data_IF_327501054887
#
_entry.id   IF_327501054887
#
_cell.length_a   1.000
_cell.length_b   1.000
_cell.length_c   1.000
_cell.angle_alpha   90.00
_cell.angle_beta   90.00
_cell.angle_gamma   90.00
#
_symmetry.space_group_name_H-M   'P 1'
#
loop_
_entity.id
_entity.type
_entity.pdbx_description
1 polymer ?
#
# COMPACT_ATOMS: atom_id res chain seq x y z
N UNK A 1 -12.24 16.64 86.14
CA UNK A 1 -13.08 16.99 85.26
C UNK A 1 -12.81 17.59 83.93
N UNK A 2 -12.06 16.86 82.82
CA UNK A 2 -11.63 17.62 81.32
C UNK A 2 -12.82 17.90 80.84
N UNK A 3 -12.06 19.42 80.29
CA UNK A 3 -13.34 20.27 79.59
C UNK A 3 -13.53 19.77 78.28
N UNK A 4 -14.19 18.89 77.78
CA UNK A 4 -14.19 18.05 76.14
C UNK A 4 -14.00 18.74 74.78
N UNK A 5 -14.13 20.29 75.00
CA UNK A 5 -13.74 21.42 74.03
C UNK A 5 -12.26 21.24 73.32
N UNK A 6 -11.52 21.21 74.35
CA UNK A 6 -9.96 20.98 74.07
C UNK A 6 -9.31 19.78 73.30
N UNK A 7 -10.29 18.52 72.77
CA UNK A 7 -10.21 17.30 72.20
C UNK A 7 -9.99 17.73 70.70
N UNK A 8 -10.89 18.85 70.50
CA UNK A 8 -11.58 19.10 69.07
C UNK A 8 -10.37 19.94 68.06
N UNK A 9 -9.36 20.14 69.19
CA UNK A 9 -8.71 20.94 68.30
C UNK A 9 -6.84 20.49 67.65
N UNK A 10 -7.18 19.18 67.93
CA UNK A 10 -6.52 18.14 67.49
C UNK A 10 -6.36 17.05 66.40
N UNK A 11 -7.61 17.66 65.48
CA UNK A 11 -7.41 16.98 64.11
C UNK A 11 -6.91 17.69 63.22
N UNK A 12 -5.60 17.12 62.98
CA UNK A 12 -4.68 17.38 62.04
C UNK A 12 -4.91 17.46 60.94
N UNK A 13 -5.57 18.39 60.21
CA UNK A 13 -5.94 18.82 59.02
C UNK A 13 -5.02 17.95 57.73
N UNK A 14 -5.58 16.71 57.38
CA UNK A 14 -3.99 15.68 56.43
C UNK A 14 -4.12 16.94 55.16
N UNK A 15 -2.70 17.00 55.01
CA UNK A 15 -1.95 18.12 53.94
C UNK A 15 -2.59 17.11 52.85
N UNK A 16 -3.72 17.98 51.83
CA UNK A 16 -3.91 17.16 51.02
C UNK A 16 -2.95 16.79 50.03
N UNK A 17 -2.49 15.62 49.42
CA UNK A 17 -1.37 15.70 48.71
C UNK A 17 -1.66 16.89 47.44
N UNK A 18 -0.73 17.25 47.38
CA UNK A 18 -0.47 18.18 46.09
C UNK A 18 -0.16 17.15 44.93
N UNK A 19 -1.45 16.61 44.53
CA UNK A 19 -1.12 15.91 42.91
C UNK A 19 -0.74 17.11 42.21
N UNK A 20 0.00 17.73 42.01
CA UNK A 20 0.83 18.06 41.04
C UNK A 20 1.44 16.78 40.47
N UNK A 21 0.65 16.39 39.68
CA UNK A 21 0.31 15.85 38.52
C UNK A 21 0.94 16.58 37.43
N UNK A 22 2.53 16.30 36.87
CA UNK A 22 2.87 17.30 35.87
C UNK A 22 2.14 16.39 34.64
N UNK A 23 0.70 16.69 34.99
CA UNK A 23 -0.03 16.17 33.29
C UNK A 23 -0.13 16.77 32.38
N UNK A 24 0.83 18.27 31.81
CA UNK A 24 1.25 18.54 30.90
C UNK A 24 2.50 17.89 30.21
N UNK A 25 3.06 17.58 30.98
CA UNK A 25 4.12 16.16 30.28
C UNK A 25 3.89 15.22 29.66
N UNK A 26 2.93 14.67 30.44
CA UNK A 26 2.66 13.11 30.48
C UNK A 26 1.29 13.38 29.43
N UNK A 27 1.21 14.47 28.87
CA UNK A 27 -0.32 14.30 27.94
C UNK A 27 0.43 15.05 26.58
N UNK A 28 1.61 15.62 26.74
CA UNK A 28 2.10 15.64 25.40
C UNK A 28 3.56 14.46 25.00
N UNK A 29 3.64 13.48 25.99
CA UNK A 29 4.13 12.27 25.93
C UNK A 29 3.14 11.02 25.06
N UNK A 30 1.52 11.01 25.75
CA UNK A 30 0.63 10.49 25.12
C UNK A 30 0.63 11.24 23.82
N UNK A 31 0.12 12.30 23.84
CA UNK A 31 0.30 13.17 22.26
C UNK A 31 1.08 12.52 21.44
N UNK A 32 2.54 12.84 21.52
CA UNK A 32 3.52 12.21 20.66
C UNK A 32 3.82 10.92 20.55
N UNK A 33 3.09 9.88 21.12
CA UNK A 33 3.32 8.74 21.05
C UNK A 33 1.98 8.08 19.70
N UNK A 34 1.18 8.63 20.47
CA UNK A 34 -0.38 9.04 19.00
C UNK A 34 0.09 9.80 17.71
N UNK A 35 0.88 10.26 18.09
CA UNK A 35 0.91 10.91 16.29
C UNK A 35 2.30 10.55 15.57
N UNK A 36 3.47 9.73 16.51
CA UNK A 36 4.05 8.32 15.98
C UNK A 36 3.77 7.29 15.75
N UNK A 37 2.69 6.79 16.25
CA UNK A 37 1.98 5.90 15.55
C UNK A 37 1.04 6.40 14.56
N UNK A 38 0.32 7.38 14.24
CA UNK A 38 -0.21 7.67 13.57
C UNK A 38 0.80 7.80 12.12
N UNK A 39 1.76 8.78 12.33
CA UNK A 39 2.80 8.55 11.29
C UNK A 39 3.11 7.14 10.65
N UNK A 40 3.38 6.51 11.72
CA UNK A 40 3.77 4.79 11.40
C UNK A 40 2.73 4.06 10.72
N UNK A 41 1.76 4.42 10.55
CA UNK A 41 0.58 4.07 10.12
C UNK A 41 0.57 4.51 8.48
N UNK A 42 0.11 5.68 8.82
CA UNK A 42 0.46 6.66 7.67
C UNK A 42 1.77 6.11 6.34
N UNK A 43 3.35 5.76 6.86
CA UNK A 43 3.72 5.61 6.03
C UNK A 43 4.16 4.08 5.91
N UNK A 44 3.48 2.55 6.62
CA UNK A 44 2.96 1.82 6.05
C UNK A 44 1.81 1.43 4.75
N UNK A 45 0.48 2.46 5.03
CA UNK A 45 -0.21 2.60 4.44
C UNK A 45 0.51 3.22 3.00
N UNK A 46 0.94 4.00 2.67
CA UNK A 46 2.22 4.77 1.62
C UNK A 46 2.95 3.62 1.51
N UNK A 47 3.69 2.94 1.89
CA UNK A 47 4.55 2.18 1.75
C UNK A 47 3.99 0.85 0.94
N UNK A 48 2.73 0.37 1.56
CA UNK A 48 2.36 -0.56 1.13
C UNK A 48 1.42 -0.53 -0.11
N UNK A 49 0.65 1.05 -0.36
CA UNK A 49 0.29 1.60 -1.75
C UNK A 49 1.51 1.49 -2.56
N UNK A 50 2.64 1.81 -2.82
CA UNK A 50 3.84 2.04 -3.63
C UNK A 50 4.22 0.50 -3.84
N UNK A 51 4.11 -0.65 -2.91
CA UNK A 51 4.29 -2.08 -3.31
C UNK A 51 3.29 -2.41 -3.80
N UNK A 52 2.21 -2.06 -4.12
CA UNK A 52 0.65 -2.70 -4.44
C UNK A 52 0.90 -3.40 -6.00
N UNK A 53 1.53 -2.38 -6.74
CA UNK A 53 1.77 -2.78 -8.17
C UNK A 53 3.25 -3.90 -8.05
N UNK A 54 3.82 -3.70 -7.58
CA UNK A 54 4.64 -5.12 -7.34
C UNK A 54 4.00 -6.35 -6.73
N UNK A 55 3.50 -6.06 -5.89
CA UNK A 55 3.03 -7.42 -5.48
C UNK A 55 2.17 -8.40 -6.65
N UNK A 56 1.09 -7.50 -7.24
CA UNK A 56 0.11 -7.86 -8.32
C UNK A 56 0.72 -8.21 -9.22
N UNK A 57 1.63 -7.62 -9.89
CA UNK A 57 2.42 -8.08 -11.00
C UNK A 57 3.05 -9.68 -10.60
N UNK A 58 4.03 -9.63 -9.51
CA UNK A 58 4.38 -11.25 -9.24
C UNK A 58 3.66 -11.55 -8.76
N UNK A 59 2.09 -11.56 -8.23
CA UNK A 59 1.17 -12.81 -8.58
C UNK A 59 0.89 -13.53 -9.67
N UNK A 60 0.75 -12.21 -10.75
CA UNK A 60 0.28 -12.40 -12.25
C UNK A 60 1.47 -13.63 -12.69
N UNK A 61 2.72 -12.71 -12.57
CA UNK A 61 3.88 -13.57 -13.22
C UNK A 61 3.87 -15.34 -12.63
N UNK A 62 3.95 -15.29 -10.81
CA UNK A 62 3.79 -16.53 -10.24
C UNK A 62 2.31 -17.61 -10.99
N UNK A 63 1.13 -17.10 -11.20
CA UNK A 63 -0.13 -17.69 -11.74
C UNK A 63 0.43 -18.16 -13.37
N UNK A 64 1.48 -17.00 -14.17
CA UNK A 64 2.14 -17.62 -15.46
C UNK A 64 2.54 -19.00 -15.44
N UNK A 65 3.53 -18.57 -14.57
CA UNK A 65 4.60 -19.33 -14.59
C UNK A 65 4.45 -20.96 -13.69
N UNK A 66 3.13 -20.82 -13.09
CA UNK A 66 2.53 -22.32 -12.36
C UNK A 66 1.31 -22.39 -13.69
N UNK A 67 1.22 -21.77 -14.56
CA UNK A 67 0.06 -21.86 -15.79
C UNK A 67 -1.53 -22.16 -15.03
N UNK A 68 -1.23 -21.12 -14.22
CA UNK A 68 -2.72 -21.13 -13.54
C UNK A 68 -3.97 -20.39 -14.41
N UNK A 69 -4.72 -20.99 -14.50
CA UNK A 69 -5.66 -20.39 -15.47
C UNK A 69 -5.98 -20.27 -16.72
N UNK A 70 -6.28 -19.56 -17.58
CA UNK A 70 -6.41 -19.23 -18.71
C UNK A 70 -5.42 -18.00 -19.63
N UNK A 71 -4.75 -17.82 -20.68
CA UNK A 71 -3.73 -16.80 -21.22
C UNK A 71 -5.08 -15.85 -21.02
N UNK A 72 -6.03 -15.94 -21.15
CA UNK A 72 -6.85 -14.41 -21.65
C UNK A 72 -7.36 -13.72 -20.64
N UNK A 73 -7.72 -14.70 -19.10
CA UNK A 73 -7.91 -14.11 -17.72
C UNK A 73 -6.35 -13.38 -17.57
N UNK A 74 -5.33 -14.12 -17.64
CA UNK A 74 -4.03 -13.60 -16.96
C UNK A 74 -3.80 -12.32 -17.85
N UNK A 75 -3.72 -12.22 -19.37
CA UNK A 75 -3.60 -10.82 -20.01
C UNK A 75 -4.40 -9.74 -19.54
N UNK A 76 -5.34 -10.04 -18.79
CA UNK A 76 -7.07 -9.12 -18.52
C UNK A 76 -6.61 -8.67 -17.28
N UNK A 77 -5.81 -9.49 -16.01
CA UNK A 77 -4.99 -9.39 -14.82
C UNK A 77 -3.99 -7.82 -15.22
N UNK A 78 -2.90 -8.56 -15.95
CA UNK A 78 -2.07 -7.63 -16.22
C UNK A 78 -2.34 -6.59 -17.53
N UNK A 79 -3.82 -6.35 -18.05
CA UNK A 79 -4.49 -5.27 -18.07
C UNK A 79 -4.50 -3.90 -17.18
N UNK A 80 -5.05 -5.12 -15.67
CA UNK A 80 -5.63 -3.62 -14.77
C UNK A 80 -4.96 -3.51 -14.18
N UNK A 81 -3.63 -4.43 -14.21
CA UNK A 81 -2.34 -3.99 -13.64
C UNK A 81 -1.94 -2.66 -14.38
N UNK A 82 -1.64 -2.55 -15.41
CA UNK A 82 -1.02 -1.42 -16.63
C UNK A 82 -1.92 -0.23 -16.32
N UNK A 83 -3.42 -0.48 -16.42
CA UNK A 83 -4.11 0.62 -16.05
C UNK A 83 -4.42 1.35 -14.94
N UNK A 84 -3.94 0.11 -13.26
CA UNK A 84 -3.95 1.01 -12.33
C UNK A 84 -2.38 1.76 -12.26
N UNK A 85 -1.31 1.27 -12.69
CA UNK A 85 -0.26 1.39 -12.85
C UNK A 85 0.41 2.49 -13.21
N UNK A 86 -0.02 3.31 -14.73
CA UNK A 86 -0.11 4.34 -14.99
C UNK A 86 -1.13 5.39 -15.35
N UNK A 87 -2.48 4.80 -14.36
CA UNK A 87 -3.53 5.71 -14.37
C UNK A 87 -4.08 5.97 -15.42
N UNK A 88 -4.35 4.84 -16.45
CA UNK A 88 -4.84 5.10 -17.69
C UNK A 88 -6.18 4.34 -17.61
N UNK A 89 -7.62 5.03 -18.10
CA UNK A 89 -8.95 4.74 -18.43
C UNK A 89 -8.44 3.09 -18.87
N UNK A 90 -7.90 3.16 -20.06
CA UNK A 90 -7.29 2.20 -21.09
C UNK A 90 -6.20 1.83 -21.59
N UNK A 91 -5.74 0.38 -21.67
CA UNK A 91 -4.68 0.60 -22.50
C UNK A 91 -4.12 0.44 -24.10
N UNK A 92 -3.73 1.11 -24.61
CA UNK A 92 -4.00 1.86 -25.83
C UNK A 92 -2.54 2.02 -26.44
N UNK A 93 -2.18 0.83 -27.89
CA UNK A 93 -0.47 1.23 -28.59
C UNK A 93 -0.54 3.10 -28.61
N UNK A 94 -1.73 3.36 -28.75
CA UNK A 94 -1.19 5.02 -29.42
C UNK A 94 -1.08 6.45 -28.25
N UNK A 95 -1.73 5.24 -27.29
CA UNK A 95 -1.61 6.26 -25.62
C UNK A 95 -0.35 5.52 -24.86
N UNK A 96 1.14 6.23 -25.26
CA UNK A 96 2.17 5.75 -24.54
C UNK A 96 2.16 6.59 -23.07
N UNK A 97 2.75 6.39 -21.73
CA UNK A 97 3.00 6.83 -20.77
C UNK A 97 4.25 7.52 -20.73
N UNK A 98 3.95 8.49 -20.04
CA UNK A 98 5.75 9.65 -20.09
C UNK A 98 6.75 8.66 -19.85
N UNK A 99 7.94 8.62 -20.30
CA UNK A 99 9.08 7.91 -19.83
C UNK A 99 9.13 6.27 -20.26
N UNK A 100 8.35 6.10 -21.04
CA UNK A 100 8.55 5.10 -21.73
C UNK A 100 8.71 5.14 -23.75
N UNK A 101 9.61 4.22 -24.08
CA UNK A 101 9.48 4.00 -25.23
C UNK A 101 8.36 3.88 -25.81
N UNK A 102 7.80 4.43 -26.70
CA UNK A 102 6.25 4.72 -27.57
C UNK A 102 6.40 3.15 -28.46
N UNK A 103 7.45 2.91 -29.10
CA UNK A 103 7.43 1.90 -30.10
C UNK A 103 7.25 0.41 -28.91
N UNK A 104 8.01 0.42 -27.73
CA UNK A 104 8.03 -0.75 -27.19
C UNK A 104 6.56 -0.97 -25.81
N UNK A 105 6.15 0.09 -26.03
CA UNK A 105 4.71 0.37 -25.42
C UNK A 105 3.42 -0.58 -26.36
N UNK A 106 3.70 0.41 -27.54
CA UNK A 106 2.63 0.09 -28.53
C UNK A 106 2.57 -1.42 -29.10
N UNK A 107 3.82 -2.25 -29.12
CA UNK A 107 4.08 -3.42 -29.29
C UNK A 107 3.45 -4.55 -28.09
N UNK A 108 3.89 -3.64 -26.98
CA UNK A 108 3.48 -5.02 -25.60
C UNK A 108 2.02 -4.53 -25.56
N UNK A 109 0.88 -3.57 -25.76
CA UNK A 109 -0.31 -3.33 -25.54
C UNK A 109 -0.80 -4.10 -26.60
N UNK A 110 -0.56 -4.01 -28.02
CA UNK A 110 -0.98 -4.84 -29.25
C UNK A 110 -0.95 -6.38 -28.68
N UNK A 111 0.13 -7.04 -28.67
CA UNK A 111 0.84 -8.09 -27.77
C UNK A 111 -0.22 -8.74 -26.88
N UNK A 112 -0.48 -7.84 -25.70
CA UNK A 112 -1.51 -8.21 -24.49
C UNK A 112 -3.21 -7.89 -25.37
N UNK A 113 -3.11 -7.14 -25.87
CA UNK A 113 -4.54 -7.55 -26.68
C UNK A 113 -5.06 -8.58 -27.38
N UNK A 114 -3.78 -9.04 -28.43
CA UNK A 114 -4.03 -10.31 -28.91
C UNK A 114 -3.74 -11.37 -28.31
N UNK A 115 -3.25 -11.49 -27.17
CA UNK A 115 -3.59 -12.37 -25.93
C UNK A 115 -4.77 -12.51 -25.38
N UNK A 116 -5.47 -11.53 -24.98
CA UNK A 116 -6.66 -11.75 -24.84
C UNK A 116 -7.84 -11.99 -25.25
N UNK A 117 -7.74 -11.40 -26.85
CA UNK A 117 -8.80 -11.85 -27.80
C UNK A 117 -8.44 -12.68 -28.73
N UNK A 118 -7.35 -12.67 -29.06
CA UNK A 118 -7.01 -13.57 -29.93
C UNK A 118 -7.08 -15.23 -29.85
N UNK A 119 -7.38 -16.08 -30.88
CA UNK A 119 -7.38 -17.25 -30.98
C UNK A 119 -6.40 -17.74 -29.71
N UNK A 120 -6.45 -19.06 -29.15
CA UNK A 120 -5.89 -19.70 -28.18
C UNK A 120 -4.48 -19.89 -28.96
N UNK A 121 -3.33 -19.66 -28.73
CA UNK A 121 -1.80 -19.71 -29.22
C UNK A 121 -1.26 -20.87 -28.24
N UNK A 122 -1.04 -21.74 -28.39
CA UNK A 122 -0.08 -22.83 -27.46
C UNK A 122 0.67 -22.05 -27.17
N UNK A 123 1.56 -21.22 -27.69
CA UNK A 123 2.67 -20.30 -27.03
C UNK A 123 1.90 -19.15 -26.10
N UNK A 124 1.11 -18.62 -25.80
CA UNK A 124 0.24 -17.66 -25.17
C UNK A 124 0.90 -17.54 -23.60
N UNK A 125 1.35 -18.80 -22.87
CA UNK A 125 1.96 -17.91 -21.45
C UNK A 125 3.18 -17.74 -21.59
N UNK A 126 3.91 -18.27 -22.44
CA UNK A 126 5.20 -18.09 -22.83
C UNK A 126 5.49 -16.54 -23.45
N UNK A 127 4.38 -16.03 -24.12
CA UNK A 127 4.34 -14.23 -24.59
C UNK A 127 4.06 -13.67 -23.60
N UNK A 128 3.17 -14.05 -22.19
CA UNK A 128 2.46 -13.75 -21.32
C UNK A 128 4.08 -13.42 -20.29
N UNK A 129 4.78 -14.65 -20.14
CA UNK A 129 5.94 -14.15 -19.35
C UNK A 129 6.70 -12.94 -19.83
N UNK A 130 7.34 -13.07 -20.94
CA UNK A 130 8.04 -11.83 -21.62
C UNK A 130 7.21 -10.42 -21.60
N UNK A 131 5.68 -10.38 -21.52
CA UNK A 131 4.75 -9.21 -20.98
C UNK A 131 4.86 -8.96 -19.83
N UNK A 132 5.17 -10.16 -18.83
CA UNK A 132 5.44 -9.53 -17.35
C UNK A 132 6.69 -9.00 -17.03
N UNK A 133 7.87 -9.75 -17.84
CA UNK A 133 9.31 -8.91 -18.13
C UNK A 133 9.03 -7.77 -18.46
N UNK A 134 8.94 -7.10 -19.61
CA UNK A 134 8.58 -5.37 -19.54
C UNK A 134 8.19 -5.04 -18.99
N UNK A 135 6.81 -5.13 -18.07
CA UNK A 135 6.25 -4.65 -17.09
C UNK A 135 7.06 -4.93 -15.90
N UNK A 136 7.80 -5.42 -15.48
CA UNK A 136 9.00 -5.74 -15.14
C UNK A 136 9.97 -4.47 -14.52
N UNK A 137 10.55 -3.98 -15.76
CA UNK A 137 11.46 -3.01 -16.08
C UNK A 137 10.81 -1.58 -15.61
N UNK A 138 9.85 -1.42 -16.45
CA UNK A 138 9.21 0.00 -16.51
C UNK A 138 8.71 0.33 -14.99
N UNK A 139 8.02 -0.53 -13.99
CA UNK A 139 8.48 -0.49 -12.61
C UNK A 139 9.64 0.03 -11.95
N UNK A 140 10.65 0.06 -12.89
CA UNK A 140 12.28 0.45 -12.13
C UNK A 140 12.27 1.94 -12.51
N UNK A 141 11.26 2.32 -13.57
CA UNK A 141 11.05 4.10 -13.83
C UNK A 141 10.34 4.52 -13.42
N UNK A 142 9.03 3.97 -12.76
CA UNK A 142 8.30 4.68 -11.73
C UNK A 142 7.87 4.52 -10.58
#
# INVERSE_FOLDING_TARGET
MADPRNELADIIVPAAPAMAASTGSNLLLWAAVGLAGAAGVLLLAWLWHRRRPARTLNGIAAAVAQQQGTPSALAARLNAWARMCFRLTRVDAARCPPGLDPDVWSDWAKTLEQVRFGPTQPDGFAVLVRLCESARSWRRHV
#
